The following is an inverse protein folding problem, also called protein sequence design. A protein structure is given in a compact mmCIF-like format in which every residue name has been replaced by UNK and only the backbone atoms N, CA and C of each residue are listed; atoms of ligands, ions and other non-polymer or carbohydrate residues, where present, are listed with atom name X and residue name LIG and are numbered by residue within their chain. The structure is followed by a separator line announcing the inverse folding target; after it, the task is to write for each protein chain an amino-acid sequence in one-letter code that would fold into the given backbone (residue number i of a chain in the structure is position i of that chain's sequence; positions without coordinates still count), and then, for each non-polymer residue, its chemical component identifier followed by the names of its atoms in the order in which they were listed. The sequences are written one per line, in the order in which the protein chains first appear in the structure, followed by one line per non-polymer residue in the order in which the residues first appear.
data_IF_897707450037
#
_entry.id   IF_897707450037
#
_cell.length_a   1.000
_cell.length_b   1.000
_cell.length_c   1.000
_cell.angle_alpha   90.00
_cell.angle_beta   90.00
_cell.angle_gamma   90.00
#
_symmetry.space_group_name_H-M   'P 1'
#
loop_
_entity.id
_entity.type
_entity.pdbx_description
1 polymer ?
#
# COMPACT_ATOMS: atom_id res chain seq x y z
N UNK A 1 92.37 6.41 84.08
CA UNK A 1 91.32 5.87 83.90
C UNK A 1 90.89 4.14 83.00
N UNK A 2 90.93 3.72 82.73
CA UNK A 2 90.32 2.78 81.46
C UNK A 2 89.28 3.13 81.42
N UNK A 3 88.86 2.80 80.13
CA UNK A 3 87.35 1.65 79.43
C UNK A 3 87.93 1.41 78.40
N UNK A 4 87.95 0.29 78.38
CA UNK A 4 87.95 -0.56 76.90
C UNK A 4 86.72 -0.94 76.89
N UNK A 5 85.71 -1.01 75.86
CA UNK A 5 85.38 -2.31 75.33
C UNK A 5 84.63 -1.89 73.35
N UNK A 6 85.44 -2.80 72.87
CA UNK A 6 84.35 -3.57 71.84
C UNK A 6 84.53 -3.00 70.56
N UNK A 7 85.15 -2.65 69.40
CA UNK A 7 84.72 -3.02 67.73
C UNK A 7 83.83 -4.20 67.41
N UNK A 8 82.38 -3.93 67.38
CA UNK A 8 81.38 -4.99 66.78
C UNK A 8 81.62 -4.79 65.63
N UNK A 9 81.95 -5.22 64.47
CA UNK A 9 81.83 -5.46 63.00
C UNK A 9 80.43 -5.74 62.90
N UNK A 10 79.79 -4.77 62.41
CA UNK A 10 78.06 -5.42 62.23
C UNK A 10 78.26 -5.78 60.72
N UNK A 11 77.19 -6.57 60.50
CA UNK A 11 77.74 -7.08 58.95
C UNK A 11 77.29 -6.13 57.73
N UNK A 12 78.01 -5.83 56.72
CA UNK A 12 78.17 -5.40 55.68
C UNK A 12 76.75 -4.83 55.04
N UNK A 13 76.39 -4.00 54.69
CA UNK A 13 75.29 -3.76 53.74
C UNK A 13 75.22 -4.68 52.31
N UNK A 14 74.00 -5.78 52.12
CA UNK A 14 73.97 -6.51 50.79
C UNK A 14 73.37 -5.25 50.08
N UNK A 15 73.79 -5.33 48.68
CA UNK A 15 73.63 -5.02 48.04
C UNK A 15 71.52 -5.15 47.54
N UNK A 16 70.70 -4.68 47.86
CA UNK A 16 69.63 -4.29 47.52
C UNK A 16 69.53 -4.83 46.14
N UNK A 17 69.06 -6.11 45.66
CA UNK A 17 69.06 -6.32 44.09
C UNK A 17 67.46 -5.55 43.63
N UNK A 18 67.79 -4.78 42.47
CA UNK A 18 66.32 -4.25 41.95
C UNK A 18 65.35 -5.13 41.53
N UNK A 19 64.05 -5.17 41.68
CA UNK A 19 63.08 -5.84 41.35
C UNK A 19 63.16 -6.46 39.99
N UNK A 20 63.34 -7.53 39.50
CA UNK A 20 63.18 -8.03 38.29
C UNK A 20 62.10 -7.65 37.35
N UNK A 21 62.89 -6.59 36.27
CA UNK A 21 61.04 -5.87 35.76
C UNK A 21 60.31 -7.38 35.23
N UNK A 22 59.54 -6.75 34.92
CA UNK A 22 58.43 -8.25 34.70
C UNK A 22 58.44 -8.53 33.40
N UNK A 23 58.84 -9.55 33.16
CA UNK A 23 59.14 -10.64 31.84
C UNK A 23 58.17 -10.13 30.73
N UNK A 24 58.56 -8.91 29.81
CA UNK A 24 58.70 -8.49 29.07
C UNK A 24 57.27 -9.57 28.27
N UNK A 25 56.44 -9.42 28.46
CA UNK A 25 55.27 -10.19 27.42
C UNK A 25 55.90 -10.32 26.44
N UNK A 26 56.35 -11.48 25.95
CA UNK A 26 56.76 -11.75 24.48
C UNK A 26 54.64 -11.97 23.65
N UNK A 27 55.06 -10.81 22.94
CA UNK A 27 53.71 -10.10 22.37
C UNK A 27 54.17 -11.47 21.60
N UNK A 28 53.12 -12.61 21.28
CA UNK A 28 53.20 -13.47 20.12
C UNK A 28 52.65 -12.67 19.33
N UNK A 29 54.11 -12.43 17.86
CA UNK A 29 52.85 -11.39 16.92
C UNK A 29 51.39 -12.46 15.98
N UNK A 30 51.61 -13.75 16.22
CA UNK A 30 50.11 -14.29 15.43
C UNK A 30 49.62 -14.61 16.10
N UNK A 31 49.40 -14.22 17.35
CA UNK A 31 47.96 -13.68 18.31
C UNK A 31 47.10 -12.51 17.94
N UNK A 32 48.23 -11.58 17.74
CA UNK A 32 47.50 -10.21 17.35
C UNK A 32 47.09 -10.36 16.37
N UNK A 33 47.78 -11.12 15.41
CA UNK A 33 46.93 -11.15 13.98
C UNK A 33 45.64 -11.88 13.79
N UNK A 34 45.66 -13.08 14.92
CA UNK A 34 44.60 -13.29 15.33
C UNK A 34 43.24 -13.05 15.75
N UNK A 35 43.35 -12.10 16.41
CA UNK A 35 42.78 -11.21 17.33
C UNK A 35 42.38 -10.13 15.95
N UNK A 36 43.12 -9.54 15.64
CA UNK A 36 42.26 -8.83 14.38
C UNK A 36 42.00 -9.22 13.92
N UNK A 37 41.88 -10.36 13.01
CA UNK A 37 41.30 -11.39 12.04
C UNK A 37 39.95 -11.57 12.64
N UNK A 38 39.74 -11.87 14.21
CA UNK A 38 38.64 -12.38 14.51
C UNK A 38 37.46 -11.29 14.53
N UNK A 39 38.00 -10.03 15.42
CA UNK A 39 37.69 -8.73 15.03
C UNK A 39 36.73 -7.89 13.61
N UNK A 40 37.56 -8.44 12.80
CA UNK A 40 37.43 -8.01 11.52
C UNK A 40 36.15 -9.20 10.73
N UNK A 41 36.57 -10.74 11.34
CA UNK A 41 35.51 -11.31 10.55
C UNK A 41 34.07 -10.81 11.38
N UNK A 42 33.82 -10.67 13.00
CA UNK A 42 32.80 -10.22 13.69
C UNK A 42 32.17 -9.13 12.93
N UNK A 43 32.86 -8.54 12.97
CA UNK A 43 32.56 -6.50 12.23
C UNK A 43 32.04 -7.39 11.01
N UNK A 44 32.68 -7.83 10.49
CA UNK A 44 32.17 -7.72 8.44
C UNK A 44 30.63 -8.62 8.92
N UNK A 45 30.94 -9.66 9.69
CA UNK A 45 29.15 -10.80 9.89
C UNK A 45 28.21 -9.98 10.63
N UNK A 46 28.55 -9.13 11.58
CA UNK A 46 27.59 -8.19 12.39
C UNK A 46 27.29 -7.14 11.24
N UNK A 47 27.83 -6.51 10.42
CA UNK A 47 27.67 -5.59 9.26
C UNK A 47 27.15 -6.12 8.32
N UNK A 48 26.83 -7.52 8.17
CA UNK A 48 26.44 -8.14 6.71
C UNK A 48 24.98 -8.64 7.46
N UNK A 49 25.21 -9.44 8.65
CA UNK A 49 23.75 -10.01 9.16
C UNK A 49 22.73 -8.36 9.65
N UNK A 50 23.54 -7.35 9.88
CA UNK A 50 22.45 -5.90 9.76
C UNK A 50 22.12 -5.45 8.70
N UNK A 51 22.39 -5.45 7.49
CA UNK A 51 22.45 -5.19 6.27
C UNK A 51 21.08 -6.26 5.35
N UNK A 52 21.27 -7.45 5.82
CA UNK A 52 20.92 -8.47 5.23
C UNK A 52 19.38 -8.19 6.13
N UNK A 53 19.35 -8.10 7.24
CA UNK A 53 17.87 -7.91 8.01
C UNK A 53 17.33 -6.33 7.53
N UNK A 54 18.04 -5.63 6.96
CA UNK A 54 17.67 -4.02 6.54
C UNK A 54 17.63 -4.12 5.16
N UNK A 55 17.03 -5.45 4.24
CA UNK A 55 16.86 -5.19 2.91
C UNK A 55 15.47 -5.04 2.94
N UNK A 56 15.22 -3.70 3.30
CA UNK A 56 14.20 -2.73 2.41
C UNK A 56 14.13 -3.24 1.33
N UNK A 57 12.82 -3.38 0.67
CA UNK A 57 12.75 -3.30 -0.98
C UNK A 57 11.84 -2.08 -0.78
N UNK A 58 11.86 -1.23 -2.01
CA UNK A 58 11.14 -0.04 -3.00
C UNK A 58 10.22 -0.67 -3.25
N UNK A 59 8.73 -0.08 -2.95
CA UNK A 59 7.39 0.00 -3.38
C UNK A 59 6.98 0.83 -3.45
N UNK A 60 5.84 0.90 -4.72
CA UNK A 60 4.92 1.73 -4.64
C UNK A 60 3.64 1.34 -3.79
N UNK A 61 3.55 2.88 -2.81
CA UNK A 61 2.09 2.82 -1.79
C UNK A 61 1.33 3.98 -2.88
N UNK A 62 0.25 4.46 -2.53
CA UNK A 62 -0.64 5.32 -2.57
C UNK A 62 -0.44 6.61 -1.64
N UNK A 63 -0.14 7.37 -2.41
CA UNK A 63 -0.22 8.72 -2.19
C UNK A 63 -1.07 9.52 -1.98
N UNK A 64 -2.07 9.54 -2.88
CA UNK A 64 -3.57 10.23 -3.15
C UNK A 64 -4.70 9.21 -2.94
N UNK A 65 -6.08 9.68 -2.47
CA UNK A 65 -6.94 8.87 -2.70
C UNK A 65 -7.66 8.48 -3.80
N UNK A 66 -7.35 7.58 -4.77
CA UNK A 66 -7.67 6.73 -6.19
C UNK A 66 -8.94 6.39 -6.21
N UNK A 67 -10.50 6.89 -7.25
CA UNK A 67 -11.24 6.19 -6.97
C UNK A 67 -11.46 5.09 -7.47
N UNK A 68 -12.20 3.96 -7.31
CA UNK A 68 -12.37 2.91 -8.10
C UNK A 68 -12.61 3.36 -9.74
N UNK A 69 -11.86 2.69 -11.14
CA UNK A 69 -12.09 2.85 -12.32
C UNK A 69 -11.12 4.30 -12.87
N UNK A 70 -10.83 5.21 -11.69
CA UNK A 70 -10.21 6.13 -12.21
C UNK A 70 -8.56 5.97 -12.76
N UNK A 71 -8.51 6.15 -13.59
CA UNK A 71 -6.89 6.25 -13.86
C UNK A 71 -5.92 6.82 -13.05
N UNK A 72 -4.95 5.74 -12.52
CA UNK A 72 -3.81 5.77 -11.81
C UNK A 72 -2.48 6.92 -12.20
N UNK A 73 -1.98 8.22 -12.13
CA UNK A 73 -1.26 9.03 -12.47
C UNK A 73 0.15 8.94 -11.31
N UNK A 74 1.30 9.42 -11.89
CA UNK A 74 2.67 8.97 -11.14
C UNK A 74 2.34 10.04 -9.80
N UNK A 75 1.17 11.08 -9.67
CA UNK A 75 1.30 11.73 -8.66
C UNK A 75 0.56 11.07 -7.66
N UNK A 76 -0.37 9.96 -7.96
CA UNK A 76 -0.99 9.14 -7.23
C UNK A 76 0.10 8.71 -6.32
N UNK A 77 1.05 8.31 -6.73
CA UNK A 77 2.00 7.17 -6.39
C UNK A 77 2.95 7.89 -5.49
N UNK A 78 3.11 6.87 -4.56
CA UNK A 78 4.83 7.51 -3.92
C UNK A 78 5.59 6.54 -3.71
N UNK A 79 7.43 6.27 -3.63
CA UNK A 79 8.12 5.17 -3.23
C UNK A 79 8.15 5.35 -1.82
N UNK A 80 7.99 4.41 -1.49
CA UNK A 80 8.32 3.29 -0.17
C UNK A 80 9.21 2.67 0.30
N UNK A 81 9.77 2.96 1.59
CA UNK A 81 11.00 1.27 2.06
C UNK A 81 10.20 0.88 2.87
N UNK A 82 10.06 -0.86 2.23
CA UNK A 82 9.26 -1.64 3.70
C UNK A 82 9.87 -2.57 3.26
N UNK A 83 10.31 -3.58 4.64
CA UNK A 83 10.66 -4.32 4.97
C UNK A 83 9.52 -5.51 4.24
N UNK A 84 9.84 -6.39 3.27
CA UNK A 84 9.14 -7.01 2.68
C UNK A 84 8.44 -8.53 3.15
N UNK A 85 7.22 -8.01 3.57
CA UNK A 85 6.55 -9.40 4.55
C UNK A 85 6.08 -10.40 3.52
N UNK A 86 6.27 -11.34 4.21
CA UNK A 86 5.86 -12.76 2.84
C UNK A 86 4.15 -12.57 3.27
N UNK A 87 3.85 -12.86 1.61
CA UNK A 87 2.59 -12.91 1.27
C UNK A 87 2.30 -11.91 0.30
N UNK A 88 2.56 -10.70 0.61
CA UNK A 88 2.27 -9.76 -0.12
C UNK A 88 3.37 -9.61 -1.90
N UNK A 89 2.03 -9.10 -2.08
CA UNK A 89 2.80 -8.79 -4.03
C UNK A 89 2.81 -7.48 -4.20
N UNK A 90 3.37 -6.40 -3.51
CA UNK A 90 3.39 -4.98 -3.91
C UNK A 90 4.18 -4.89 -5.04
N UNK A 91 3.79 -4.03 -5.83
CA UNK A 91 4.41 -3.08 -6.86
C UNK A 91 5.61 -2.88 -6.65
N UNK A 92 6.59 -2.91 -7.64
CA UNK A 92 8.29 -2.88 -6.76
C UNK A 92 8.33 -1.04 -7.62
N UNK A 93 9.16 -0.17 -6.97
CA UNK A 93 9.13 1.34 -7.50
C UNK A 93 9.60 1.28 -8.77
N UNK A 94 10.72 0.88 -9.18
CA UNK A 94 10.99 0.44 -10.46
C UNK A 94 9.77 0.00 -11.81
N UNK A 95 8.70 -0.37 -11.32
CA UNK A 95 7.57 -0.93 -12.14
C UNK A 95 6.64 0.50 -12.36
N UNK A 96 6.82 1.85 -12.39
CA UNK A 96 6.10 3.01 -12.07
C UNK A 96 5.47 3.05 -13.43
N UNK A 97 6.64 2.46 -14.54
CA UNK A 97 6.13 3.18 -15.80
C UNK A 97 4.68 1.96 -16.17
N UNK A 98 4.89 1.12 -15.57
CA UNK A 98 3.56 0.03 -16.01
C UNK A 98 2.17 -0.06 -15.24
N UNK A 99 2.04 0.89 -14.00
CA UNK A 99 1.22 1.01 -13.71
C UNK A 99 0.35 2.42 -13.56
N UNK A 100 1.31 3.27 -14.18
CA UNK A 100 0.85 5.21 -14.17
C UNK A 100 0.25 4.52 -16.11
N UNK A 101 -1.17 5.07 -15.92
CA UNK A 101 -2.02 4.59 -16.79
C UNK A 101 -3.21 3.58 -17.08
N UNK A 102 -2.67 2.96 -16.24
CA UNK A 102 -4.13 2.00 -15.49
C UNK A 102 -4.78 2.35 -14.59
N UNK A 103 -6.11 1.84 -14.30
CA UNK A 103 -7.27 2.06 -13.79
C UNK A 103 -7.40 1.16 -12.41
N UNK A 104 -7.69 1.74 -11.18
CA UNK A 104 -8.06 1.71 -10.09
C UNK A 104 -9.16 0.08 -10.51
N UNK A 105 -8.59 -0.87 -9.81
CA UNK A 105 -10.18 -2.00 -10.03
C UNK A 105 -10.72 -1.62 -8.71
N UNK A 106 -10.05 -1.12 -7.40
CA UNK A 106 -10.92 -1.06 -6.07
C UNK A 106 -10.61 0.10 -5.89
N UNK A 107 -11.00 0.89 -4.79
CA UNK A 107 -10.65 1.85 -4.12
C UNK A 107 -9.52 1.68 -3.08
N UNK A 108 -8.35 2.70 -4.03
CA UNK A 108 -6.94 3.30 -3.43
C UNK A 108 -6.85 3.91 -2.14
N UNK A 109 -6.50 3.25 -0.70
CA UNK A 109 -6.45 4.77 0.20
C UNK A 109 -5.02 4.68 0.38
N UNK A 110 -5.31 5.94 0.87
CA UNK A 110 -3.37 6.30 1.43
C UNK A 110 -2.92 5.60 2.05
N UNK A 111 -2.03 5.44 2.32
CA UNK A 111 -0.99 4.35 3.27
C UNK A 111 -0.68 3.65 2.32
N UNK A 112 -1.52 2.62 2.08
CA UNK A 112 -1.82 1.52 1.78
C UNK A 112 -0.71 1.01 0.26
N UNK A 113 0.24 -0.16 0.80
CA UNK A 113 0.85 -0.71 -0.95
C UNK A 113 0.26 -1.09 -1.51
N UNK A 114 0.55 -0.40 -3.11
CA UNK A 114 -0.54 -0.90 -4.33
C UNK A 114 0.41 -2.50 -4.95
N UNK A 115 -1.09 -3.01 -4.98
CA UNK A 115 -0.74 -4.18 -5.68
C UNK A 115 -1.42 -4.31 -7.03
N UNK A 116 -0.46 -5.60 -7.70
CA UNK A 116 -1.35 -5.55 -9.25
C UNK A 116 -2.73 -5.63 -9.80
N UNK A 117 -3.21 -6.91 -8.37
CA UNK A 117 -4.22 -7.16 -8.26
C UNK A 117 -5.38 -6.01 -8.23
N UNK A 118 -4.76 -4.76 -7.07
CA UNK A 118 -5.79 -3.43 -7.35
C UNK A 118 -5.88 -2.76 -8.75
N UNK A 119 -5.15 -3.10 -10.01
CA UNK A 119 -4.79 -2.23 -11.12
C UNK A 119 -6.15 -3.15 -12.32
N UNK A 120 -6.05 -2.32 -12.87
CA UNK A 120 -7.36 -3.25 -14.18
C UNK A 120 -6.84 -2.44 -15.75
N UNK A 121 -6.64 -3.34 -16.49
CA UNK A 121 -6.49 -2.58 -18.03
C UNK A 121 -8.06 -2.81 -18.44
N UNK A 122 -8.73 -3.93 -18.10
CA UNK A 122 -10.04 -3.89 -18.53
C UNK A 122 -11.03 -2.48 -19.03
N UNK A 123 -11.73 -2.61 -20.64
CA UNK A 123 -12.44 -2.15 -20.12
C UNK A 123 -13.60 -1.74 -19.13
N UNK A 124 -14.05 -0.74 -18.60
CA UNK A 124 -15.27 -0.50 -17.69
C UNK A 124 -16.80 -1.13 -18.67
N UNK A 125 -16.49 -1.78 -19.42
CA UNK A 125 -17.74 -2.35 -19.95
C UNK A 125 -17.22 -3.88 -20.42
N UNK A 126 -17.72 -4.92 -19.38
CA UNK A 126 -17.85 -6.38 -20.00
C UNK A 126 -18.13 -6.96 -21.34
N UNK A 127 -18.00 -7.80 -22.26
CA UNK A 127 -18.06 -8.62 -22.83
C UNK A 127 -19.81 -8.98 -22.73
N UNK A 128 -20.53 -7.84 -23.80
CA UNK A 128 -22.12 -8.23 -23.89
C UNK A 128 -22.42 -6.71 -23.10
N UNK A 129 -21.98 -5.97 -22.43
CA UNK A 129 -22.22 -4.78 -21.67
C UNK A 129 -22.54 -3.84 -22.68
N UNK A 130 -23.31 -2.50 -22.56
CA UNK A 130 -23.18 -1.39 -23.31
C UNK A 130 -23.59 0.11 -22.44
N UNK A 131 -22.69 1.08 -22.83
CA UNK A 131 -22.92 2.25 -21.79
C UNK A 131 -24.26 3.03 -22.34
N UNK A 132 -25.03 3.30 -21.24
CA UNK A 132 -26.58 3.97 -21.34
C UNK A 132 -26.37 5.55 -20.26
N UNK A 133 -26.70 6.52 -20.59
CA UNK A 133 -26.18 7.74 -20.10
C UNK A 133 -28.11 8.02 -19.65
N UNK A 134 -28.16 8.04 -18.37
CA UNK A 134 -29.30 8.79 -17.87
C UNK A 134 -29.63 9.97 -17.30
N UNK A 135 -30.17 10.65 -17.45
CA UNK A 135 -30.32 12.12 -16.86
C UNK A 135 -31.01 11.90 -15.86
N UNK A 136 -30.71 12.45 -14.57
CA UNK A 136 -31.62 12.10 -12.91
C UNK A 136 -31.87 13.34 -12.39
N UNK A 137 -32.65 13.55 -11.79
CA UNK A 137 -32.89 15.18 -11.07
C UNK A 137 -31.66 14.08 -9.63
N UNK A 138 -31.66 15.28 -9.14
CA UNK A 138 -30.50 14.84 -7.90
C UNK A 138 -31.28 14.48 -6.92
N UNK A 139 -32.78 14.45 -6.83
CA UNK A 139 -33.41 13.99 -5.57
C UNK A 139 -33.55 12.39 -5.85
N UNK A 140 -33.47 11.98 -7.01
CA UNK A 140 -33.82 10.31 -7.92
C UNK A 140 -32.33 9.87 -8.02
N UNK A 141 -31.39 10.46 -7.27
CA UNK A 141 -29.74 9.43 -7.30
C UNK A 141 -30.00 8.78 -5.37
N UNK A 142 -29.90 7.38 -5.79
CA UNK A 142 -30.12 7.13 -4.00
C UNK A 142 -28.99 7.55 -3.41
N UNK A 143 -27.75 8.18 -3.64
CA UNK A 143 -26.55 8.58 -2.95
C UNK A 143 -26.22 10.06 -3.64
N UNK A 144 -25.42 10.67 -2.40
CA UNK A 144 -24.48 11.83 -2.26
C UNK A 144 -24.07 12.15 -3.77
N UNK A 145 -23.52 11.17 -3.72
CA UNK A 145 -22.32 10.78 -4.50
C UNK A 145 -22.42 9.66 -5.11
N UNK A 146 -22.34 9.30 -6.42
CA UNK A 146 -22.40 8.07 -6.94
C UNK A 146 -20.62 7.82 -7.35
N UNK A 147 -20.03 6.18 -6.99
CA UNK A 147 -18.68 6.01 -7.62
C UNK A 147 -18.80 5.32 -8.87
N UNK A 148 -17.14 4.76 -9.66
CA UNK A 148 -17.84 3.93 -10.71
C UNK A 148 -17.44 2.43 -9.70
N UNK A 149 -18.22 2.01 -10.53
CA UNK A 149 -17.80 0.69 -10.08
C UNK A 149 -19.14 0.41 -9.10
N UNK A 150 -20.03 1.20 -8.59
CA UNK A 150 -20.58 1.13 -7.47
C UNK A 150 -21.69 0.18 -8.21
N UNK A 151 -22.25 -0.92 -7.81
CA UNK A 151 -23.47 -1.73 -8.24
C UNK A 151 -25.02 -0.86 -8.22
N UNK A 152 -25.75 -1.08 -8.99
CA UNK A 152 -26.92 -0.02 -8.89
C UNK A 152 -28.16 -1.30 -9.26
N UNK A 153 -29.29 -0.74 -9.06
CA UNK A 153 -30.31 -1.75 -9.63
C UNK A 153 -31.61 -0.36 -10.00
N UNK A 154 -31.54 -0.55 -11.47
CA UNK A 154 -32.78 -0.13 -12.05
C UNK A 154 -34.28 -0.92 -11.93
N UNK A 155 -35.47 -0.25 -11.41
CA UNK A 155 -36.27 -0.77 -11.03
C UNK A 155 -37.72 0.21 -11.99
N UNK A 156 -38.53 -0.66 -12.38
CA UNK A 156 -39.49 -0.28 -13.26
C UNK A 156 -40.44 0.06 -12.65
N UNK A 157 -41.17 1.67 -12.16
CA UNK A 157 -41.95 1.97 -11.58
C UNK A 157 -43.68 1.83 -12.69
N UNK A 158 -44.50 1.48 -11.98
CA UNK A 158 -45.80 1.33 -12.36
C UNK A 158 -46.51 2.67 -13.11
N UNK A 159 -47.16 2.08 -14.13
CA UNK A 159 -48.07 3.67 -14.65
C UNK A 159 -48.93 3.58 -13.71
N UNK A 160 -49.65 4.43 -13.43
CA UNK A 160 -50.40 5.94 -12.94
C UNK A 160 -51.68 5.25 -13.06
N UNK A 161 -51.78 4.11 -14.31
CA UNK A 161 -53.19 3.37 -14.32
C UNK A 161 -52.55 1.70 -14.78
N UNK A 162 -52.02 1.27 -14.40
CA UNK A 162 -51.30 -0.56 -14.62
C UNK A 162 -51.78 -0.58 -12.98
N UNK A 163 -52.85 -1.70 -13.17
CA UNK A 163 -53.24 -2.33 -12.10
C UNK A 163 -52.62 -3.36 -11.47
N UNK A 164 -51.29 -3.61 -11.85
CA UNK A 164 -50.31 -4.56 -11.83
C UNK A 164 -49.71 -4.36 -10.36
N UNK A 165 -49.81 -5.85 -9.51
CA UNK A 165 -49.04 -5.87 -8.64
C UNK A 165 -47.98 -5.51 -8.41
N UNK A 166 -47.89 -4.67 -6.73
CA UNK A 166 -46.44 -3.91 -6.93
C UNK A 166 -45.50 -4.95 -6.54
N UNK A 167 -45.82 -6.18 -6.98
CA UNK A 167 -44.60 -6.96 -6.54
C UNK A 167 -44.23 -7.52 -8.35
N UNK A 168 -44.82 -6.96 -9.42
CA UNK A 168 -44.08 -6.97 -10.84
C UNK A 168 -43.15 -6.08 -11.53
N UNK A 169 -42.35 -5.38 -10.35
CA UNK A 169 -41.03 -4.20 -11.04
C UNK A 169 -40.32 -5.34 -11.71
N UNK A 170 -40.03 -5.07 -12.94
CA UNK A 170 -38.75 -5.14 -13.67
C UNK A 170 -37.45 -4.92 -13.11
N UNK A 171 -36.46 -5.70 -12.91
CA UNK A 171 -35.20 -5.05 -12.14
C UNK A 171 -34.65 -5.12 -13.28
N UNK A 172 -33.43 -4.47 -13.07
CA UNK A 172 -32.07 -4.29 -13.97
C UNK A 172 -30.66 -4.56 -13.47
N UNK A 173 -29.92 -5.00 -13.21
CA UNK A 173 -28.40 -4.94 -12.94
C UNK A 173 -27.95 -3.87 -13.92
N UNK A 174 -26.74 -3.05 -13.05
CA UNK A 174 -26.27 -2.35 -13.61
C UNK A 174 -25.04 -1.76 -12.78
N UNK A 175 -23.81 -1.57 -13.09
CA UNK A 175 -22.43 -0.71 -12.62
C UNK A 175 -22.44 0.67 -13.28
N UNK A 176 -22.08 1.55 -12.15
CA UNK A 176 -21.79 2.94 -12.88
C UNK A 176 -20.47 2.85 -13.21
N UNK A 177 -20.60 3.39 -14.23
CA UNK A 177 -19.10 3.57 -15.04
C UNK A 177 -18.48 5.28 -14.62
N UNK A 178 -19.49 5.93 -14.25
CA UNK A 178 -19.25 7.38 -14.41
C UNK A 178 -20.49 8.31 -13.71
N UNK A 179 -20.49 9.43 -13.05
CA UNK A 179 -21.78 10.18 -12.72
C UNK A 179 -21.12 11.52 -12.82
N UNK A 180 -21.75 12.68 -13.54
CA UNK A 180 -21.37 13.81 -13.78
C UNK A 180 -22.71 14.90 -13.39
N UNK A 181 -22.45 15.56 -12.32
CA UNK A 181 -23.78 16.49 -11.55
C UNK A 181 -23.01 17.96 -12.75
N UNK A 182 -24.55 18.18 -13.30
CA UNK A 182 -23.90 19.98 -13.86
C UNK A 182 -23.80 21.27 -13.32
N UNK A 183 -23.25 21.99 -13.66
CA UNK A 183 -22.67 23.26 -12.92
C UNK A 183 -24.06 24.06 -11.42
N UNK A 184 -25.13 23.70 -12.33
CA UNK A 184 -25.95 24.09 -11.28
C UNK A 184 -26.77 23.34 -10.42
N UNK A 185 -26.42 22.30 -10.39
CA UNK A 185 -26.27 20.90 -9.18
C UNK A 185 -27.92 20.71 -9.73
N UNK A 186 -28.78 20.79 -10.78
CA UNK A 186 -29.80 20.51 -10.90
C UNK A 186 -30.26 19.43 -11.76
N UNK A 187 -29.09 18.93 -12.45
CA UNK A 187 -29.39 17.65 -13.34
C UNK A 187 -27.79 17.04 -12.70
N UNK A 188 -28.47 15.29 -12.68
CA UNK A 188 -27.05 14.58 -12.73
C UNK A 188 -27.18 13.50 -13.88
N UNK A 189 -26.14 13.21 -14.40
CA UNK A 189 -26.06 11.95 -15.62
C UNK A 189 -25.35 11.04 -15.12
N UNK A 190 -25.79 10.36 -14.93
CA UNK A 190 -25.07 8.79 -14.91
C UNK A 190 -24.75 8.06 -15.86
N UNK A 191 -23.97 7.41 -16.03
CA UNK A 191 -23.13 6.63 -16.93
C UNK A 191 -22.97 5.24 -16.57
N UNK A 192 -23.69 3.96 -17.20
CA UNK A 192 -23.88 3.25 -17.09
C UNK A 192 -23.81 1.73 -17.74
N UNK A 193 -23.44 0.74 -16.98
CA UNK A 193 -22.60 -0.39 -17.84
C UNK A 193 -24.26 -1.28 -17.52
N UNK A 194 -24.69 -1.96 -18.62
CA UNK A 194 -25.96 -2.60 -18.82
C UNK A 194 -25.80 -2.95 -19.62
N UNK A 195 -26.34 -4.96 -19.63
CA UNK A 195 -26.60 -6.12 -20.75
C UNK A 195 -27.25 -5.37 -21.89
N UNK A 196 -26.04 -5.59 -23.30
CA UNK A 196 -26.89 -5.65 -24.30
C UNK A 196 -28.60 -5.79 -24.55
N UNK A 197 -28.88 -6.54 -24.20
CA UNK A 197 -30.29 -7.24 -24.12
C UNK A 197 -31.29 -6.76 -23.45
N UNK A 198 -30.62 -5.59 -22.45
CA UNK A 198 -31.47 -5.03 -21.42
C UNK A 198 -31.67 -3.40 -21.68
N UNK A 199 -31.10 -3.04 -22.81
CA UNK A 199 -30.71 -1.77 -22.91
C UNK A 199 -32.19 -1.50 -23.63
N UNK A 200 -32.68 -2.29 -24.79
CA UNK A 200 -33.90 -1.53 -25.20
C UNK A 200 -35.15 -0.97 -24.43
N UNK A 201 -35.11 -1.98 -23.44
CA UNK A 201 -36.21 -2.38 -22.21
C UNK A 201 -35.77 -0.94 -21.77
N UNK A 202 -34.80 -0.52 -20.45
CA UNK A 202 -34.34 0.38 -19.82
C UNK A 202 -34.55 1.92 -20.96
N UNK A 203 -33.94 2.07 -22.02
CA UNK A 203 -34.02 3.12 -22.56
C UNK A 203 -35.77 3.88 -22.80
N UNK A 204 -36.86 2.86 -23.28
CA UNK A 204 -38.08 2.64 -23.50
C UNK A 204 -38.66 3.10 -21.84
N UNK A 205 -38.41 2.73 -20.74
CA UNK A 205 -38.61 3.12 -19.33
C UNK A 205 -37.93 4.68 -18.76
N UNK A 206 -36.79 4.65 -19.49
CA UNK A 206 -35.95 6.56 -19.36
C UNK A 206 -36.64 7.40 -19.81
N UNK A 207 -37.33 6.93 -21.61
CA UNK A 207 -37.90 7.75 -22.05
C UNK A 207 -38.91 8.10 -21.17
N UNK A 208 -40.14 7.65 -20.33
CA UNK A 208 -41.14 7.24 -19.80
C UNK A 208 -40.91 8.14 -18.70
N UNK A 209 -40.00 8.19 -18.35
CA UNK A 209 -39.27 9.06 -16.66
C UNK A 209 -39.86 7.72 -15.65
N UNK A 210 -40.16 6.31 -16.21
CA UNK A 210 -40.47 5.28 -15.04
C UNK A 210 -39.72 4.35 -14.12
N UNK A 211 -38.37 5.42 -14.24
CA UNK A 211 -37.38 4.46 -13.60
C UNK A 211 -36.48 4.84 -12.48
N UNK A 212 -36.76 4.13 -11.07
CA UNK A 212 -36.30 4.28 -10.17
C UNK A 212 -34.59 3.65 -10.03
N UNK A 213 -33.89 4.49 -9.31
CA UNK A 213 -32.31 3.71 -9.14
C UNK A 213 -32.38 3.25 -7.50
N UNK A 214 -31.70 2.14 -7.41
CA UNK A 214 -31.84 1.41 -6.21
C UNK A 214 -30.16 1.21 -5.92
N UNK A 215 -29.33 1.76 -4.78
CA UNK A 215 -27.95 1.69 -4.70
C UNK A 215 -28.15 0.18 -3.86
N UNK A 216 -27.38 -0.71 -4.69
CA UNK A 216 -27.59 -2.15 -3.77
C UNK A 216 -25.90 -2.63 -3.07
N UNK A 217 -24.65 -1.99 -3.65
CA UNK A 217 -23.24 -2.33 -3.45
C UNK A 217 -22.37 -0.89 -3.59
N UNK A 218 -21.77 -0.52 -2.71
CA UNK A 218 -20.81 0.26 -2.64
C UNK A 218 -19.84 0.14 -2.89
N UNK A 219 -19.18 1.10 -3.57
CA UNK A 219 -17.78 -0.26 -3.86
C UNK A 219 -16.86 0.70 -2.95
#
# INVERSE_FOLDING_TARGET
MSVATRNGTGPVDAPVAPPRVVRQRRMRPGLLGLAVLLIALGGLGAAFAVTSVRATGSYLAVARPVEVGRQVSADDLVPVQVAGGQGLSPVPAGRLDEVVGKRAAVALTPGTLLTMAQLTDDPLLGPGQQQLALGLSPAEVPARRLHPGDKILLVSTPDGDDDRPAGAATRFEATVIDAVTSDDDDEVVVYLALAVRDVPAVVALSSQERIALVLTEAA
#
